data_IF_760740642156
#
_entry.id   IF_760740642156
#
_cell.length_a   1.000
_cell.length_b   1.000
_cell.length_c   1.000
_cell.angle_alpha   90.00
_cell.angle_beta   90.00
_cell.angle_gamma   90.00
#
_symmetry.space_group_name_H-M   'P 1'
#
loop_
_entity.id
_entity.type
_entity.pdbx_description
1 polymer ?
#
# COMPACT_ATOMS: atom_id res chain seq x y z
N UNK A 1 -21.22 0.40 1.80
CA UNK A 1 -21.28 -0.89 1.07
C UNK A 1 -21.39 -0.73 -0.20
N UNK A 2 -20.42 -1.24 -0.82
CA UNK A 2 -20.20 -0.93 -2.57
C UNK A 2 -21.21 -1.91 -3.03
N UNK A 3 -21.67 -0.81 -4.36
CA UNK A 3 -23.10 -1.83 -4.59
C UNK A 3 -22.61 -2.43 -5.43
N UNK A 4 -23.26 -4.16 -5.57
CA UNK A 4 -23.33 -5.11 -6.42
C UNK A 4 -22.83 -5.08 -7.85
N UNK A 5 -21.66 -5.57 -8.30
CA UNK A 5 -21.13 -5.82 -9.87
C UNK A 5 -22.66 -5.49 -10.55
N UNK A 6 -22.76 -4.62 -11.87
CA UNK A 6 -24.03 -4.56 -12.42
C UNK A 6 -24.31 -5.91 -13.22
N UNK A 7 -23.16 -6.60 -13.91
CA UNK A 7 -23.54 -8.24 -14.64
C UNK A 7 -23.70 -8.94 -13.94
N UNK A 8 -23.61 -8.92 -12.05
CA UNK A 8 -24.01 -10.34 -11.64
C UNK A 8 -25.69 -10.12 -10.85
N UNK A 9 -26.11 -8.77 -11.37
CA UNK A 9 -27.23 -8.50 -10.76
C UNK A 9 -29.05 -9.95 -11.62
N UNK A 10 -28.51 -10.47 -12.71
CA UNK A 10 -28.96 -11.73 -13.41
C UNK A 10 -28.60 -12.71 -12.29
N UNK A 11 -27.70 -12.79 -11.76
CA UNK A 11 -27.34 -14.44 -11.05
C UNK A 11 -26.91 -13.95 -9.41
N UNK A 12 -28.19 -14.03 -8.59
CA UNK A 12 -27.89 -13.48 -7.13
C UNK A 12 -27.43 -14.41 -6.55
N UNK A 13 -26.73 -15.59 -6.98
CA UNK A 13 -25.96 -16.76 -6.12
C UNK A 13 -24.61 -16.15 -6.06
N UNK A 14 -24.08 -15.15 -7.12
CA UNK A 14 -22.88 -14.78 -7.33
C UNK A 14 -22.38 -13.15 -6.40
N UNK A 15 -21.72 -12.70 -6.08
CA UNK A 15 -21.27 -11.82 -5.46
C UNK A 15 -19.83 -11.64 -5.84
N UNK A 16 -19.20 -9.83 -5.93
CA UNK A 16 -18.25 -9.40 -5.31
C UNK A 16 -17.31 -9.99 -4.49
N UNK A 17 -17.81 -10.90 -3.75
CA UNK A 17 -17.01 -11.36 -2.14
C UNK A 17 -15.66 -12.22 -2.24
N UNK A 18 -16.02 -13.14 -2.93
CA UNK A 18 -15.03 -14.25 -2.65
C UNK A 18 -13.84 -13.63 -4.27
N UNK A 19 -13.62 -12.72 -5.00
CA UNK A 19 -12.63 -11.89 -5.56
C UNK A 19 -12.08 -10.92 -4.57
N UNK A 20 -12.85 -10.76 -2.95
CA UNK A 20 -12.30 -9.63 -2.35
C UNK A 20 -11.71 -10.47 -1.01
N UNK A 21 -12.27 -11.94 -0.72
CA UNK A 21 -11.89 -12.41 0.39
C UNK A 21 -10.09 -12.61 1.12
N UNK A 22 -9.49 -12.58 -0.29
CA UNK A 22 -7.57 -12.87 0.15
C UNK A 22 -7.12 -11.16 1.15
N UNK A 23 -7.75 -10.09 0.27
CA UNK A 23 -7.74 -8.83 0.47
C UNK A 23 -8.21 -8.79 1.95
N UNK A 24 -9.64 -8.99 1.96
CA UNK A 24 -10.17 -8.79 3.63
C UNK A 24 -10.10 -9.62 4.48
N UNK A 25 -9.07 -10.69 4.50
CA UNK A 25 -8.54 -11.60 5.14
C UNK A 25 -7.25 -11.14 6.15
N UNK A 26 -6.31 -10.05 4.80
CA UNK A 26 -5.32 -9.29 5.43
C UNK A 26 -6.02 -7.94 6.57
N UNK A 27 -6.97 -7.54 6.06
CA UNK A 27 -7.89 -6.53 6.89
C UNK A 27 -8.01 -6.81 8.09
N UNK A 28 -8.53 -8.48 8.37
CA UNK A 28 -8.74 -8.36 9.28
C UNK A 28 -7.66 -9.25 10.49
N UNK A 29 -6.59 -8.95 10.01
CA UNK A 29 -5.37 -8.88 10.72
C UNK A 29 -4.67 -7.70 11.66
N UNK A 30 -4.26 -8.18 13.07
CA UNK A 30 -4.26 -6.81 13.59
C UNK A 30 -3.01 -5.70 13.02
N UNK A 31 -3.40 -4.52 13.08
CA UNK A 31 -2.56 -3.58 12.57
C UNK A 31 -2.43 -2.16 13.33
N UNK A 32 -1.23 -1.55 13.21
CA UNK A 32 -0.97 -0.02 14.30
C UNK A 32 -1.61 1.16 13.55
N UNK A 33 -2.24 0.69 12.65
CA UNK A 33 -3.41 2.07 11.96
C UNK A 33 -2.37 3.44 11.93
N UNK A 34 -0.76 3.13 11.85
CA UNK A 34 0.04 4.38 11.60
C UNK A 34 0.00 4.88 10.35
N UNK A 35 -0.68 4.55 9.19
CA UNK A 35 -1.02 5.23 8.64
C UNK A 35 -2.05 5.99 8.23
N UNK A 36 -3.03 6.07 8.62
CA UNK A 36 -4.34 7.18 9.41
C UNK A 36 -3.92 8.11 9.85
N UNK A 37 -2.77 7.69 11.10
CA UNK A 37 -2.29 8.82 11.96
C UNK A 37 -1.27 9.88 10.91
N UNK A 38 -0.87 9.46 9.72
CA UNK A 38 0.17 10.42 9.18
C UNK A 38 -0.97 11.37 8.54
N UNK A 39 -1.97 10.51 7.81
CA UNK A 39 -2.79 11.44 6.88
C UNK A 39 -3.56 12.57 7.98
N UNK A 40 -3.58 11.88 9.23
CA UNK A 40 -4.56 12.59 10.01
C UNK A 40 -3.12 14.26 10.48
N UNK A 41 -2.34 13.65 10.60
CA UNK A 41 -1.47 14.60 10.87
C UNK A 41 -1.01 15.46 9.50
N UNK A 42 -0.62 15.38 8.93
CA UNK A 42 -0.80 15.94 7.50
C UNK A 42 -2.00 16.94 7.12
N UNK A 43 -3.06 16.28 7.61
CA UNK A 43 -4.42 17.11 7.44
C UNK A 43 -4.27 18.60 8.32
N UNK A 44 -3.75 18.20 9.56
CA UNK A 44 -3.72 19.64 10.50
C UNK A 44 -3.02 20.83 9.61
N UNK A 45 -2.15 20.33 8.52
CA UNK A 45 -1.54 21.51 7.81
C UNK A 45 -2.33 21.44 5.98
N UNK A 46 -3.15 20.70 5.54
CA UNK A 46 -3.59 21.03 4.57
C UNK A 46 -4.96 21.58 4.67
N UNK A 47 -5.41 21.35 5.50
CA UNK A 47 -6.90 21.63 6.01
C UNK A 47 -8.04 21.06 4.69
N UNK A 48 -8.10 20.10 4.14
CA UNK A 48 -8.35 19.00 3.22
C UNK A 48 -10.14 18.60 4.26
N UNK A 49 -11.22 18.96 3.50
CA UNK A 49 -12.68 18.10 3.66
C UNK A 49 -12.38 17.22 4.10
N UNK A 50 -13.03 16.59 5.53
CA UNK A 50 -13.69 15.39 5.73
C UNK A 50 -13.61 14.13 4.76
N UNK A 51 -14.88 14.65 3.83
CA UNK A 51 -15.72 13.64 2.89
C UNK A 51 -13.99 12.86 1.99
N UNK A 52 -13.63 14.13 1.48
CA UNK A 52 -11.88 13.78 0.95
C UNK A 52 -11.33 13.26 1.70
N UNK A 53 -10.36 13.60 2.82
CA UNK A 53 -9.54 12.81 3.64
C UNK A 53 -10.75 11.60 3.88
N UNK A 54 -11.31 11.11 3.76
CA UNK A 54 -11.88 10.04 4.29
C UNK A 54 -11.89 8.97 3.04
N UNK A 55 -11.98 9.29 1.91
CA UNK A 55 -11.84 9.02 0.48
C UNK A 55 -9.88 8.52 0.54
N UNK A 56 -9.20 9.41 0.22
CA UNK A 56 -7.68 9.43 0.48
C UNK A 56 -7.39 8.77 1.60
N UNK A 57 -7.90 8.30 2.64
CA UNK A 57 -7.47 7.61 3.78
C UNK A 57 -8.26 6.09 3.41
N UNK A 58 -9.10 5.68 2.79
CA UNK A 58 -9.23 4.16 2.34
C UNK A 58 -8.61 4.00 0.69
N UNK A 59 -8.46 4.93 0.02
CA UNK A 59 -7.00 4.48 -1.47
C UNK A 59 -5.58 4.37 -0.46
N UNK A 60 -5.83 5.15 0.46
CA UNK A 60 -4.26 3.96 1.23
C UNK A 60 -3.89 3.52 1.75
N UNK A 61 -5.60 3.09 2.34
CA UNK A 61 -5.44 1.69 3.40
C UNK A 61 -5.81 0.75 2.18
N UNK A 62 -6.73 0.45 1.53
CA UNK A 62 -6.47 -0.20 0.12
C UNK A 62 -5.18 -0.35 -0.97
N UNK A 63 -4.30 0.47 -0.81
CA UNK A 63 -3.05 0.82 -1.61
C UNK A 63 -1.94 -0.12 -0.56
N UNK A 64 -1.77 0.42 0.62
CA UNK A 64 -0.90 -0.66 1.82
C UNK A 64 -1.28 -1.96 1.62
N UNK A 65 -2.63 -2.59 1.27
CA UNK A 65 -3.28 -4.13 1.83
C UNK A 65 -2.85 -4.31 0.39
N UNK A 66 -2.43 -4.34 -0.49
CA UNK A 66 -2.55 -4.87 -2.21
C UNK A 66 -1.34 -4.77 -1.87
N UNK A 67 0.20 -3.80 -1.09
CA UNK A 67 1.52 -3.95 -0.93
C UNK A 67 1.60 -5.12 -0.57
N UNK A 68 0.88 -5.20 0.71
CA UNK A 68 1.61 -6.15 1.92
C UNK A 68 1.09 -7.78 0.97
N UNK A 69 0.12 -7.68 0.01
CA UNK A 69 -0.58 -9.40 -0.23
C UNK A 69 0.55 -9.64 -1.36
N UNK A 70 1.01 -8.71 -1.65
CA UNK A 70 2.34 -8.73 -3.08
C UNK A 70 3.46 -9.24 -3.24
N UNK A 71 3.69 -8.46 -1.61
CA UNK A 71 4.78 -8.75 -0.77
C UNK A 71 5.13 -9.65 -0.39
N UNK A 72 4.15 -10.06 0.13
CA UNK A 72 4.41 -11.85 1.15
C UNK A 72 4.17 -13.19 0.05
N UNK A 73 3.67 -12.60 -1.19
CA UNK A 73 3.60 -13.81 -2.38
C UNK A 73 5.07 -13.26 -2.82
N UNK A 74 5.84 -12.36 -3.05
CA UNK A 74 7.14 -12.45 -4.25
C UNK A 74 8.20 -12.62 -2.90
N UNK A 75 8.28 -12.40 -1.45
CA UNK A 75 8.82 -12.86 -0.77
C UNK A 75 8.95 -14.07 -0.26
N UNK A 76 7.61 -14.94 -0.94
CA UNK A 76 7.05 -16.16 -0.38
C UNK A 76 6.94 -16.43 1.37
N UNK A 77 6.72 -15.25 1.69
CA UNK A 77 6.44 -15.43 3.47
C UNK A 77 5.09 -16.62 3.74
N UNK A 78 5.28 -17.31 4.49
CA UNK A 78 4.38 -17.88 4.98
C UNK A 78 3.98 -17.57 6.07
N UNK A 79 3.68 -16.45 6.10
CA UNK A 79 3.30 -15.64 7.70
C UNK A 79 3.27 -14.59 7.26
N UNK A 80 1.97 -13.56 8.01
CA UNK A 80 1.89 -12.32 7.89
C UNK A 80 1.56 -12.09 9.45
N UNK A 81 2.27 -11.31 10.42
CA UNK A 81 1.62 -10.63 11.42
C UNK A 81 1.04 -12.01 12.63
N UNK A 82 2.19 -12.83 12.05
CA UNK A 82 1.95 -14.44 13.42
C UNK A 82 0.65 -15.17 12.36
N UNK A 83 -0.08 -14.62 11.37
CA UNK A 83 -1.09 -15.58 10.76
C UNK A 83 -0.69 -15.76 9.67
N UNK A 84 -0.82 -16.88 8.88
CA UNK A 84 -1.25 -17.13 7.71
C UNK A 84 -0.90 -16.50 6.54
N UNK A 85 0.19 -16.24 5.58
CA UNK A 85 -0.15 -15.37 4.49
C UNK A 85 -1.13 -15.45 3.80
N UNK A 86 -1.69 -14.18 3.24
CA UNK A 86 -3.07 -14.89 2.50
C UNK A 86 -2.95 -16.08 0.98
N UNK A 87 -1.77 -15.91 0.66
CA UNK A 87 -1.73 -16.81 -0.44
C UNK A 87 -1.40 -18.62 0.26
N UNK A 88 -0.95 -18.70 1.71
CA UNK A 88 -1.42 -19.77 1.92
C UNK A 88 -2.54 -20.03 2.33
N UNK A 89 -3.65 -19.25 2.55
CA UNK A 89 -4.90 -19.76 2.82
C UNK A 89 -5.62 -20.17 1.86
N UNK A 90 -5.96 -19.08 0.96
CA UNK A 90 -6.52 -18.99 -0.77
C UNK A 90 -5.68 -19.33 -1.98
N UNK A 91 -4.57 -19.65 -2.09
CA UNK A 91 -3.30 -19.65 -2.89
C UNK A 91 -3.13 -19.00 -3.89
N UNK A 92 -2.14 -18.61 -4.13
CA UNK A 92 -1.31 -17.89 -5.34
C UNK A 92 -2.02 -16.65 -6.04
N UNK A 93 -2.90 -18.23 -7.35
CA UNK A 93 -4.11 -17.61 -8.23
C UNK A 93 -5.53 -16.25 -7.37
N UNK A 94 -5.84 -17.21 -6.56
CA UNK A 94 -6.98 -16.25 -6.40
C UNK A 94 -6.23 -15.00 -5.27
N UNK A 95 -4.99 -14.62 -4.89
CA UNK A 95 -4.34 -14.02 -4.12
C UNK A 95 -4.11 -12.69 -4.53
N UNK A 96 -3.81 -13.28 -6.26
CA UNK A 96 -3.14 -12.02 -7.19
C UNK A 96 -4.25 -11.60 -7.47
N UNK A 97 -5.47 -11.89 -8.09
CA UNK A 97 -6.50 -11.30 -8.95
C UNK A 97 -6.95 -10.72 -7.73
N UNK A 98 -7.24 -11.00 -6.34
CA UNK A 98 -7.54 -10.28 -5.16
C UNK A 98 -6.78 -8.92 -5.50
N UNK A 99 -6.02 -9.00 -5.44
CA UNK A 99 -5.40 -7.51 -5.37
C UNK A 99 -4.80 -6.62 -6.21
N UNK A 100 -4.88 -7.63 -7.63
CA UNK A 100 -5.21 -6.68 -8.85
C UNK A 100 -6.54 -6.27 -8.71
N UNK A 101 -7.29 -6.71 -8.39
CA UNK A 101 -9.30 -6.28 -8.14
C UNK A 101 -9.34 -5.11 -7.31
N UNK A 102 -8.51 -4.86 -5.91
CA UNK A 102 -8.46 -3.90 -5.28
C UNK A 102 -7.94 -2.72 -5.47
N UNK A 103 -6.54 -2.95 -6.25
CA UNK A 103 -5.78 -1.80 -7.17
C UNK A 103 -6.61 -1.64 -8.44
N UNK A 104 -7.24 -2.06 -9.06
CA UNK A 104 -9.04 -1.53 -9.44
C UNK A 104 -9.97 -0.61 -8.88
N UNK A 105 -10.10 -0.76 -7.69
CA UNK A 105 -10.94 -0.02 -6.76
C UNK A 105 -10.41 1.13 -6.24
N UNK A 106 -8.95 1.42 -5.92
CA UNK A 106 -8.20 2.38 -5.52
C UNK A 106 -8.59 3.18 -7.10
N UNK A 107 -8.41 3.08 -8.09
CA UNK A 107 -8.48 4.02 -9.18
C UNK A 107 -10.30 4.49 -9.08
N UNK A 108 -11.14 3.75 -9.18
CA UNK A 108 -12.52 4.13 -8.53
C UNK A 108 -13.01 4.79 -7.88
N UNK A 109 -11.78 4.58 -6.34
CA UNK A 109 -12.53 5.84 -5.63
C UNK A 109 -11.48 6.79 -5.78
N UNK A 110 -10.31 7.22 -6.58
CA UNK A 110 -9.27 8.22 -6.72
C UNK A 110 -10.16 9.05 -7.78
N UNK A 111 -11.37 8.27 -8.82
CA UNK A 111 -12.07 9.04 -9.27
C UNK A 111 -13.58 10.24 -8.74
N UNK A 112 -13.26 10.25 -7.72
CA UNK A 112 -13.91 10.91 -6.63
C UNK A 112 -13.44 12.01 -6.03
N UNK A 113 -12.30 12.34 -6.54
CA UNK A 113 -11.78 13.28 -6.02
C UNK A 113 -10.82 14.11 -7.45
N UNK A 114 -10.06 14.91 -7.07
CA UNK A 114 -9.84 15.91 -8.16
C UNK A 114 -8.91 15.18 -9.78
N UNK A 115 -9.15 15.58 -10.88
CA UNK A 115 -8.69 15.00 -11.42
C UNK A 115 -7.12 14.54 -12.03
N UNK A 116 -6.21 15.19 -11.19
CA UNK A 116 -5.24 14.95 -10.86
C UNK A 116 -4.64 13.50 -9.89
N UNK A 117 -5.84 12.92 -9.00
CA UNK A 117 -5.27 11.85 -8.37
C UNK A 117 -5.48 10.57 -9.18
N UNK A 118 -5.60 10.21 -10.18
CA UNK A 118 -5.37 9.30 -11.11
C UNK A 118 -3.99 9.46 -11.29
N UNK A 119 -3.58 10.47 -12.08
CA UNK A 119 -2.20 10.87 -12.00
C UNK A 119 -1.49 10.40 -11.13
N UNK A 120 -1.76 10.86 -9.87
CA UNK A 120 -0.40 11.03 -8.69
C UNK A 120 -0.64 9.58 -8.18
N UNK A 121 -1.74 8.76 -8.14
CA UNK A 121 -1.82 7.71 -7.38
C UNK A 121 -0.98 6.56 -8.50
N UNK A 122 -1.10 6.67 -10.22
CA UNK A 122 -0.61 5.95 -11.11
C UNK A 122 1.09 6.10 -11.52
N UNK A 123 1.65 7.50 -11.32
CA UNK A 123 2.73 7.71 -11.08
C UNK A 123 3.30 7.44 -9.81
N UNK A 124 2.87 7.11 -8.74
CA UNK A 124 2.77 6.72 -7.39
C UNK A 124 3.84 5.61 -7.17
N UNK A 125 2.57 4.69 -7.62
CA UNK A 125 2.37 3.34 -7.93
C UNK A 125 3.43 2.78 -9.56
N UNK A 126 3.72 3.12 -10.28
CA UNK A 126 4.65 2.69 -11.02
C UNK A 126 6.00 3.20 -10.40
N UNK A 127 6.21 4.31 -9.44
CA UNK A 127 7.66 4.25 -8.84
C UNK A 127 7.49 3.09 -7.92
N UNK A 128 6.53 2.72 -6.88
CA UNK A 128 7.05 1.65 -6.16
C UNK A 128 7.32 0.30 -7.01
N UNK A 129 6.64 0.17 -7.81
CA UNK A 129 6.82 -1.05 -8.73
C UNK A 129 8.33 -1.12 -8.96
N UNK A 130 9.35 0.22 -9.50
CA UNK A 130 10.54 0.05 -10.08
C UNK A 130 11.77 -0.14 -8.64
N UNK A 131 10.88 0.51 -7.75
CA UNK A 131 11.97 -0.01 -6.77
C UNK A 131 11.69 -1.49 -5.90
N UNK A 132 10.01 -2.12 -5.89
CA UNK A 132 10.36 -3.58 -5.91
C UNK A 132 11.03 -4.25 -7.00
N UNK A 133 10.93 -4.24 -8.03
CA UNK A 133 11.59 -4.56 -9.25
C UNK A 133 13.14 -4.65 -8.77
N UNK A 134 13.68 -3.46 -8.55
CA UNK A 134 15.28 -3.90 -7.94
C UNK A 134 15.52 -4.59 -6.95
N UNK A 135 14.59 -4.41 -5.56
CA UNK A 135 14.72 -5.45 -4.67
C UNK A 135 15.04 -7.06 -4.97
N UNK A 136 13.44 -7.00 -5.72
CA UNK A 136 13.41 -8.93 -6.55
C UNK A 136 14.81 -9.19 -7.61
N UNK A 137 15.00 -8.24 -8.16
CA UNK A 137 15.75 -8.23 -9.17
C UNK A 137 17.35 -8.37 -8.42
N UNK A 138 17.93 -8.15 -7.65
CA UNK A 138 18.99 -8.10 -7.09
C UNK A 138 19.00 -9.36 -6.09
N UNK A 139 18.00 -9.89 -5.07
CA UNK A 139 17.36 -10.95 -4.52
C UNK A 139 17.95 -12.24 -5.66
N UNK A 140 16.84 -12.10 -6.62
CA UNK A 140 17.26 -13.40 -7.66
C UNK A 140 18.21 -13.63 -8.00
N UNK A 141 19.09 -12.59 -8.70
CA UNK A 141 20.59 -12.90 -9.59
C UNK A 141 21.55 -12.51 -8.05
N UNK A 142 21.28 -12.59 -7.12
CA UNK A 142 22.08 -12.06 -6.10
C UNK A 142 23.38 -11.63 -6.64
N UNK A 143 22.69 -9.95 -6.57
CA UNK A 143 23.54 -8.71 -6.74
C UNK A 143 23.37 -8.19 -5.64
N UNK A 144 25.08 -7.25 -5.24
CA UNK A 144 24.75 -6.72 -4.16
C UNK A 144 24.73 -5.35 -4.13
N UNK A 145 23.33 -4.34 -3.82
CA UNK A 145 23.81 -2.93 -4.63
C UNK A 145 24.70 -2.48 -3.20
N UNK A 146 25.10 -1.15 -3.96
CA UNK A 146 25.77 -0.36 -2.66
C UNK A 146 25.01 0.72 -1.85
N UNK A 147 25.27 1.33 -0.78
CA UNK A 147 24.66 1.74 0.18
C UNK A 147 23.68 3.15 -0.42
N UNK A 148 24.19 3.52 -1.92
CA UNK A 148 23.30 4.61 -2.30
C UNK A 148 22.07 4.10 -3.66
N UNK A 149 22.15 3.24 -3.56
CA UNK A 149 21.49 2.22 -4.84
C UNK A 149 20.16 1.93 -3.64
N UNK A 150 20.93 0.83 -2.79
CA UNK A 150 19.71 0.74 -1.76
C UNK A 150 18.62 1.30 -1.34
N UNK A 151 19.31 3.17 -1.14
CA UNK A 151 18.75 3.93 -0.47
C UNK A 151 17.74 4.79 -1.71
N UNK A 152 18.26 4.37 -3.22
CA UNK A 152 17.60 4.97 -3.94
C UNK A 152 16.50 3.84 -4.12
N UNK A 153 16.57 2.57 -4.23
CA UNK A 153 15.50 1.76 -4.27
C UNK A 153 14.37 1.84 -2.89
N UNK A 154 14.88 1.99 -1.86
CA UNK A 154 13.87 2.14 -0.78
C UNK A 154 12.98 3.64 -0.91
N UNK A 155 13.43 4.56 -1.58
CA UNK A 155 12.69 5.99 -1.93
C UNK A 155 11.60 5.62 -2.64
N UNK A 156 12.17 4.86 -3.98
CA UNK A 156 10.71 4.11 -4.73
C UNK A 156 10.31 2.94 -4.46
N UNK A 157 10.66 1.94 -3.28
CA UNK A 157 9.44 1.35 -2.65
C UNK A 157 8.66 1.58 -1.48
N UNK A 158 8.51 1.61 -0.22
CA UNK A 158 8.75 2.24 0.77
C UNK A 158 8.56 3.73 0.97
N UNK A 159 9.12 4.44 0.71
CA UNK A 159 9.04 5.95 0.58
C UNK A 159 8.42 6.55 -0.40
N UNK A 160 8.25 6.06 -1.63
CA UNK A 160 7.40 6.00 -2.84
C UNK A 160 5.76 6.03 -2.25
N UNK A 161 5.47 5.20 -0.74
CA UNK A 161 4.07 5.29 -0.81
C UNK A 161 3.36 6.53 0.24
N UNK A 162 3.70 7.23 1.15
CA UNK A 162 3.58 8.52 2.02
C UNK A 162 3.20 9.60 0.63
N UNK A 163 4.54 9.63 -0.12
CA UNK A 163 4.03 10.73 -0.95
C UNK A 163 3.06 11.11 -1.79
N UNK A 164 2.25 9.75 -1.82
CA UNK A 164 1.26 9.93 -2.50
C UNK A 164 -0.04 10.01 -1.62
N UNK A 165 -0.13 9.99 -0.51
CA UNK A 165 -1.12 10.23 0.46
C UNK A 165 -0.85 12.25 0.67
N UNK A 166 0.33 12.34 0.54
CA UNK A 166 0.31 13.99 0.45
C UNK A 166 0.21 14.74 -0.68
N UNK A 167 0.66 14.46 -1.49
CA UNK A 167 0.23 14.76 -3.05
C UNK A 167 -1.98 14.28 -3.30
N UNK A 168 -2.19 13.78 -2.78
CA UNK A 168 -3.68 13.72 -2.95
C UNK A 168 -4.50 14.85 -1.73
N UNK A 169 -3.78 14.99 -0.55
CA UNK A 169 -4.13 15.86 0.74
C UNK A 169 -4.05 16.95 -0.17
N UNK A 170 -2.80 17.60 -0.46
CA UNK A 170 -2.67 18.90 -1.15
C UNK A 170 -3.26 19.28 -1.98
N UNK A 171 -4.12 18.59 -3.24
CA UNK A 171 -4.39 18.41 -4.11
C UNK A 171 -6.41 18.79 -3.56
N UNK A 172 -6.46 18.47 -2.97
CA UNK A 172 -7.65 18.48 -1.99
C UNK A 172 -7.93 19.96 -0.46
N UNK A 173 -6.35 20.21 -0.53
CA UNK A 173 -6.59 20.95 0.12
C UNK A 173 -7.41 22.34 0.73
N UNK A 174 -7.23 23.21 1.09
CA UNK A 174 -7.68 23.97 1.52
C UNK A 174 -7.27 25.10 2.04
N UNK A 175 -5.84 24.83 2.72
CA UNK A 175 -4.82 25.78 3.28
C UNK A 175 -3.54 25.21 2.54
N UNK A 176 -2.47 25.83 2.50
CA UNK A 176 -1.21 25.67 2.38
C UNK A 176 -0.81 24.89 1.16
N UNK A 177 -1.28 25.18 -0.26
CA UNK A 177 -1.51 24.09 -1.30
C UNK A 177 0.16 24.45 -2.06
N UNK A 178 1.32 25.19 -1.71
CA UNK A 178 2.43 25.51 -1.93
C UNK A 178 3.50 24.82 -0.83
N UNK A 179 2.60 24.41 0.44
CA UNK A 179 3.43 23.55 1.12
C UNK A 179 3.68 21.82 0.49
N UNK A 180 4.90 22.12 -0.08
CA UNK A 180 5.64 20.53 -0.32
C UNK A 180 6.52 19.98 0.77
N UNK A 181 5.95 18.49 1.44
CA UNK A 181 6.46 17.59 2.00
C UNK A 181 6.76 16.48 1.79
N UNK A 182 7.33 16.46 0.58
CA UNK A 182 8.06 14.95 0.05
C UNK A 182 8.82 14.58 0.64
N UNK A 183 9.86 15.57 0.68
CA UNK A 183 11.29 15.10 1.41
C UNK A 183 11.55 14.40 2.58
N UNK A 184 10.33 15.42 3.47
CA UNK A 184 10.17 14.66 4.97
C UNK A 184 9.50 13.19 4.69
N UNK A 185 8.87 12.94 3.83
CA UNK A 185 8.65 11.88 3.78
C UNK A 185 9.39 10.75 3.10
N UNK A 186 9.86 11.66 2.23
CA UNK A 186 10.98 10.41 2.04
C UNK A 186 11.59 9.97 3.30
N UNK A 187 12.10 10.57 4.21
CA UNK A 187 12.86 10.68 5.35
C UNK A 187 12.27 9.42 6.00
N UNK A 188 11.25 9.71 6.86
CA UNK A 188 10.08 8.77 7.28
C UNK A 188 10.55 7.59 6.41
N UNK A 189 10.28 7.79 5.29
CA UNK A 189 9.83 5.81 4.69
C UNK A 189 11.41 5.26 4.40
N UNK A 190 12.47 6.02 5.17
CA UNK A 190 14.01 5.53 4.78
C UNK A 190 14.14 5.06 6.23
N UNK A 191 13.32 5.84 7.18
CA UNK A 191 13.38 5.21 8.76
C UNK A 191 12.70 4.07 8.49
N UNK A 192 11.37 4.20 8.02
CA UNK A 192 10.59 2.90 8.31
C UNK A 192 11.11 1.18 7.90
N UNK A 193 12.03 1.51 6.24
CA UNK A 193 12.33 0.34 5.76
C UNK A 193 13.64 0.29 6.45
N UNK A 194 14.75 0.63 7.08
CA UNK A 194 15.70 0.63 7.42
C UNK A 194 15.65 0.01 9.33
N UNK A 195 14.63 0.61 9.63
CA UNK A 195 14.25 0.03 10.53
C UNK A 195 13.63 -1.37 10.55
N UNK A 196 12.68 -1.56 9.45
CA UNK A 196 11.92 -3.35 9.28
C UNK A 196 13.25 -4.27 9.13
N UNK A 197 13.97 -3.57 8.07
CA UNK A 197 15.03 -4.82 8.46
C UNK A 197 16.11 -5.02 8.76
N UNK A 198 16.53 -3.90 9.59
CA UNK A 198 17.00 -4.21 11.21
C UNK A 198 16.61 -5.04 11.72
N UNK A 199 15.27 -4.81 12.57
CA UNK A 199 14.04 -6.03 13.12
C UNK A 199 14.19 -7.29 12.66
N UNK A 200 14.20 -7.58 11.64
CA UNK A 200 14.03 -8.63 10.70
C UNK A 200 14.94 -9.56 11.47
N UNK A 201 16.20 -9.03 11.16
CA UNK A 201 17.91 -9.67 11.48
C UNK A 201 17.99 -9.59 13.47
N UNK A 202 17.39 -8.64 14.00
CA UNK A 202 17.64 -8.58 15.63
C UNK A 202 16.82 -9.30 16.52
N UNK A 203 15.05 -9.07 15.88
CA UNK A 203 14.15 -9.89 16.70
C UNK A 203 14.08 -11.02 16.95
N UNK A 204 14.22 -11.66 18.17
CA UNK A 204 13.89 -13.41 18.17
C UNK A 204 11.95 -13.37 18.11
N UNK A 205 11.34 -12.70 18.21
CA UNK A 205 10.18 -12.43 18.18
C UNK A 205 9.72 -12.50 16.81
N UNK A 206 10.44 -11.60 15.63
CA UNK A 206 9.96 -10.97 14.44
C UNK A 206 10.42 -12.40 13.44
N UNK A 207 10.97 -12.87 13.92
CA UNK A 207 11.77 -14.94 13.33
C UNK A 207 10.71 -15.87 13.11
N UNK A 208 9.43 -15.40 14.30
CA UNK A 208 8.43 -15.87 13.93
C UNK A 208 6.91 -15.69 13.45
N UNK A 209 7.11 -14.36 12.76
CA UNK A 209 6.10 -13.46 12.20
C UNK A 209 6.05 -13.29 11.16
N UNK A 210 7.44 -13.43 10.51
CA UNK A 210 7.80 -13.56 8.58
C UNK A 210 8.81 -15.16 8.90
N UNK A 211 8.38 -15.47 8.39
CA UNK A 211 8.69 -17.31 8.25
C UNK A 211 7.90 -17.37 7.14
#
# INVERSE_FOLDING_TARGET
MQTPSPWLEEYPALSDEIVREPCDYVKGLPSKKTLSLLIDGLNIWYNAPSPQVDIIKSICEMLHRVSLVIDDMQDNSDLRRGEPAAHMVFGVPQTINSATYLLIKCFEEASRLSPSAITVITQGVSKIHIGQGYDLHWTFHGEIPSEKEYIRMIDGKTGGFFPIAARLLRDEATQNKDLYVEDLLLIIGRFYQIRDDYMNLTSQENNCKKK
#
